data_IF_486093511277
#
_entry.id   IF_486093511277
#
_cell.length_a   1.000
_cell.length_b   1.000
_cell.length_c   1.000
_cell.angle_alpha   90.00
_cell.angle_beta   90.00
_cell.angle_gamma   90.00
#
_symmetry.space_group_name_H-M   'P 1'
#
loop_
_entity.id
_entity.type
_entity.pdbx_description
1 polymer ?
#
# COMPACT_ATOMS: atom_id res chain seq x y z
N UNK A 1 18.41 -2.73 -9.75
CA UNK A 1 16.78 -3.03 -9.53
C UNK A 1 16.69 -4.14 -8.70
N UNK A 2 17.00 -5.20 -9.61
CA UNK A 2 16.87 -7.22 -9.61
C UNK A 2 17.33 -7.63 -8.22
N UNK A 3 18.01 -6.44 -7.17
CA UNK A 3 18.28 -7.21 -6.20
C UNK A 3 17.22 -6.53 -5.01
N UNK A 4 16.29 -5.54 -5.36
CA UNK A 4 14.97 -5.05 -4.26
C UNK A 4 13.98 -6.13 -4.39
N UNK A 5 13.46 -6.41 -5.70
CA UNK A 5 12.77 -7.90 -5.56
C UNK A 5 12.91 -9.16 -4.97
N UNK A 6 14.03 -9.04 -4.22
CA UNK A 6 14.41 -10.11 -3.58
C UNK A 6 14.05 -10.17 -2.12
N UNK A 7 14.18 -8.23 -1.68
CA UNK A 7 14.09 -8.17 -0.07
C UNK A 7 12.69 -8.25 0.14
N UNK A 8 11.60 -9.30 0.85
CA UNK A 8 11.17 -9.45 1.82
C UNK A 8 10.12 -8.30 2.01
N UNK A 9 11.12 -7.26 2.88
CA UNK A 9 10.25 -6.34 2.96
C UNK A 9 9.88 -4.75 2.04
N UNK A 10 10.46 -4.84 1.29
CA UNK A 10 10.38 -4.37 -0.52
C UNK A 10 8.84 -4.83 -1.02
N UNK A 11 8.68 -6.41 -1.27
CA UNK A 11 7.39 -6.41 -1.75
C UNK A 11 6.66 -6.56 -1.05
N UNK A 12 6.08 -6.84 0.61
CA UNK A 12 5.57 -6.55 1.32
C UNK A 12 4.83 -4.94 1.14
N UNK A 13 5.81 -4.35 1.40
CA UNK A 13 5.65 -2.57 1.35
C UNK A 13 4.87 -2.18 0.03
N UNK A 14 5.59 -3.04 -0.95
CA UNK A 14 4.41 -2.93 -2.37
C UNK A 14 2.91 -3.44 -2.27
N UNK A 15 2.89 -4.74 -1.84
CA UNK A 15 1.88 -5.59 -1.56
C UNK A 15 0.61 -4.51 -0.99
N UNK A 16 1.44 -3.73 0.38
CA UNK A 16 0.33 -2.56 1.18
C UNK A 16 -0.24 -1.69 0.05
N UNK A 17 1.00 -0.94 -0.94
CA UNK A 17 0.56 0.20 -1.46
C UNK A 17 -0.54 -0.21 -2.60
N UNK A 18 -0.37 -1.18 -2.93
CA UNK A 18 -1.15 -1.87 -3.83
C UNK A 18 -2.53 -1.90 -3.60
N UNK A 19 -3.27 -2.81 -2.48
CA UNK A 19 -4.26 -3.02 -1.52
C UNK A 19 -4.75 -1.13 -1.35
N UNK A 20 -3.44 -0.28 -0.78
CA UNK A 20 -3.98 1.07 -0.28
C UNK A 20 -4.96 1.65 -1.47
N UNK A 21 -4.26 1.27 -2.61
CA UNK A 21 -5.10 2.48 -3.60
C UNK A 21 -6.18 1.51 -4.21
N UNK A 22 -6.27 0.19 -4.40
CA UNK A 22 -7.90 -0.14 -4.60
C UNK A 22 -8.43 0.55 -3.64
N UNK A 23 -8.30 0.27 -2.30
CA UNK A 23 -9.68 0.95 -1.43
C UNK A 23 -9.46 2.13 -1.77
N UNK A 24 -8.32 3.02 -1.58
CA UNK A 24 -8.70 4.58 -1.98
C UNK A 24 -9.32 4.86 -3.06
N UNK A 25 -9.02 4.77 -4.22
CA UNK A 25 -9.20 4.92 -5.60
C UNK A 25 -10.62 4.11 -5.98
N UNK A 26 -10.87 2.83 -5.39
CA UNK A 26 -12.02 2.20 -4.85
C UNK A 26 -13.38 2.51 -4.29
N UNK A 27 -12.80 3.43 -3.21
CA UNK A 27 -13.88 4.29 -2.87
C UNK A 27 -14.43 5.74 -3.45
N UNK A 28 -13.53 5.88 -4.13
CA UNK A 28 -13.61 7.19 -5.05
C UNK A 28 -14.70 6.59 -6.15
N UNK A 29 -14.63 5.42 -7.07
CA UNK A 29 -15.07 5.00 -8.34
C UNK A 29 -16.02 4.42 -8.06
N UNK A 30 -16.65 3.57 -6.85
CA UNK A 30 -17.65 2.64 -6.14
C UNK A 30 -18.38 3.15 -4.93
N UNK A 31 -19.57 3.33 -5.07
CA UNK A 31 -20.27 3.84 -3.58
C UNK A 31 -20.28 2.21 -3.02
N UNK A 32 -19.86 1.54 -3.42
CA UNK A 32 -20.01 0.23 -3.10
C UNK A 32 -18.77 0.18 -2.08
N UNK A 33 -17.56 0.94 -2.43
CA UNK A 33 -16.30 0.71 -1.70
C UNK A 33 -16.18 2.37 -0.72
N UNK A 34 -17.41 3.02 -0.86
CA UNK A 34 -17.15 4.58 -0.80
C UNK A 34 -17.87 4.48 1.25
N UNK A 35 -17.14 3.62 1.58
CA UNK A 35 -17.20 3.51 3.29
C UNK A 35 -15.84 4.43 3.76
N UNK A 36 -15.98 5.00 5.00
CA UNK A 36 -14.67 5.55 6.23
C UNK A 36 -14.26 5.09 6.53
N UNK A 37 -14.60 3.78 6.72
CA UNK A 37 -13.01 2.67 6.84
C UNK A 37 -12.30 2.17 6.09
N UNK A 38 -12.63 2.13 4.73
CA UNK A 38 -11.88 1.63 3.45
C UNK A 38 -10.87 2.97 3.76
N UNK A 39 -11.21 4.46 3.70
CA UNK A 39 -10.17 5.24 3.51
C UNK A 39 -9.39 5.43 4.27
N UNK A 40 -9.81 4.85 6.01
CA UNK A 40 -8.68 5.10 6.84
C UNK A 40 -8.11 3.91 7.09
N UNK A 41 -8.51 2.88 6.23
CA UNK A 41 -7.81 1.28 6.27
C UNK A 41 -7.12 1.38 5.19
N UNK A 42 -7.25 1.86 4.09
CA UNK A 42 -6.02 2.95 2.61
C UNK A 42 -5.76 3.63 3.05
N UNK A 43 -5.28 4.53 3.92
CA UNK A 43 -4.34 5.72 4.12
C UNK A 43 -3.35 5.12 4.96
N UNK A 44 -3.74 4.13 6.03
CA UNK A 44 -2.66 3.14 6.96
C UNK A 44 -2.28 2.67 6.52
N UNK A 45 -2.68 1.80 4.93
CA UNK A 45 -2.10 0.66 4.26
C UNK A 45 -1.02 1.78 3.49
N UNK A 46 -1.47 2.71 2.73
CA UNK A 46 0.03 3.46 2.46
C UNK A 46 0.68 3.96 2.72
N UNK A 47 0.65 4.62 3.94
CA UNK A 47 1.60 5.00 4.62
C UNK A 47 2.61 3.55 5.65
N UNK A 48 1.93 2.61 5.95
CA UNK A 48 2.63 1.56 6.14
C UNK A 48 3.77 1.04 4.93
N UNK A 49 3.07 1.00 4.00
CA UNK A 49 3.85 0.22 2.32
C UNK A 49 4.68 0.85 1.91
N UNK A 50 4.49 2.40 1.93
CA UNK A 50 5.77 3.63 1.66
C UNK A 50 6.60 3.21 2.42
N UNK A 51 6.83 3.33 4.05
CA UNK A 51 7.73 3.26 5.05
C UNK A 51 8.69 1.93 4.74
N UNK A 52 7.48 1.25 4.88
CA UNK A 52 8.44 -0.32 4.20
C UNK A 52 8.95 -0.50 3.07
N UNK A 53 8.45 -0.17 1.78
CA UNK A 53 9.53 -0.01 0.67
C UNK A 53 10.61 1.21 0.54
N UNK A 54 10.35 1.99 1.23
CA UNK A 54 11.68 2.45 1.12
C UNK A 54 12.51 2.22 2.36
N UNK A 55 11.96 1.56 3.69
CA UNK A 55 12.86 1.32 4.64
C UNK A 55 13.53 0.23 3.92
N UNK A 56 13.24 -0.60 3.04
CA UNK A 56 13.90 -1.68 3.03
C UNK A 56 14.80 -1.75 1.97
N UNK A 57 14.89 -0.80 1.30
CA UNK A 57 15.94 -0.30 0.24
C UNK A 57 17.25 0.75 0.95
N UNK A 58 17.49 0.52 1.99
CA UNK A 58 18.40 1.55 2.37
C UNK A 58 19.03 -0.30 3.45
N UNK A 59 19.15 -1.08 3.11
CA UNK A 59 20.21 -2.02 4.00
C UNK A 59 20.56 -2.86 2.70
#
# INVERSE_FOLDING_TARGET
>A
MFNKLNNLGFIIGIFFIIVALILLIGGLLSPALAYALNFYTGGAFLVFGVAMAVGSGRK
#
